data_IF_466408792820
#
_entry.id   IF_466408792820
#
_cell.length_a   1.000
_cell.length_b   1.000
_cell.length_c   1.000
_cell.angle_alpha   90.00
_cell.angle_beta   90.00
_cell.angle_gamma   90.00
#
_symmetry.space_group_name_H-M   'P 1'
#
loop_
_entity.id
_entity.type
_entity.pdbx_description
1 polymer ?
#
# COMPACT_ATOMS: atom_id res chain seq x y z
N UNK A 1 6.22 4.74 6.68
CA UNK A 1 5.34 4.85 7.34
C UNK A 1 5.33 3.80 8.11
N UNK A 2 5.15 4.49 10.28
CA UNK A 2 5.45 3.20 11.35
C UNK A 2 3.99 3.11 11.35
N UNK A 3 3.71 1.75 11.12
CA UNK A 3 2.29 1.53 11.69
C UNK A 3 2.48 1.77 13.56
N UNK A 4 1.70 2.75 13.88
CA UNK A 4 1.56 2.50 14.68
C UNK A 4 -0.08 1.50 15.79
N UNK A 5 0.88 0.70 16.10
CA UNK A 5 -0.45 -0.53 16.72
C UNK A 5 -0.49 -0.35 18.35
N UNK A 6 -1.06 -0.05 18.65
CA UNK A 6 -1.60 0.14 20.28
C UNK A 6 -2.17 -1.39 21.09
N UNK A 7 -1.13 -1.79 22.14
CA UNK A 7 -1.13 -2.91 22.80
C UNK A 7 -2.02 -2.15 24.14
N UNK A 8 -3.09 -3.10 24.55
CA UNK A 8 -3.18 -3.14 25.49
C UNK A 8 -3.28 -3.98 26.41
N UNK A 9 -2.28 -4.01 27.23
CA UNK A 9 -1.56 -5.11 28.61
C UNK A 9 -2.78 -4.76 30.36
N UNK A 10 -3.04 -5.49 30.07
CA UNK A 10 -3.96 -6.13 31.35
C UNK A 10 -2.47 -6.15 32.80
N UNK A 11 -2.32 -4.95 33.33
CA UNK A 11 -1.58 -5.28 34.87
C UNK A 11 -2.56 -5.64 36.04
N UNK A 12 -2.24 -6.53 36.68
CA UNK A 12 -2.50 -7.10 38.23
C UNK A 12 -1.64 -6.07 39.29
N UNK A 13 -3.02 -5.04 39.75
CA UNK A 13 -2.22 -4.14 40.69
C UNK A 13 -2.38 -5.18 41.92
N UNK A 14 -1.53 -4.73 42.84
CA UNK A 14 -1.57 -5.52 44.44
C UNK A 14 -2.86 -4.76 44.81
N UNK A 15 -3.72 -5.64 45.66
CA UNK A 15 -4.90 -5.22 46.50
C UNK A 15 -5.30 -4.20 46.77
N UNK A 16 -5.61 -3.20 46.51
CA UNK A 16 -6.17 -1.90 46.79
C UNK A 16 -5.02 -0.72 46.27
N UNK A 17 -4.19 -1.10 45.73
CA UNK A 17 -3.45 0.00 45.14
C UNK A 17 -3.36 0.14 43.52
N UNK A 18 -2.13 1.63 43.28
CA UNK A 18 -2.65 1.78 41.80
C UNK A 18 -1.26 1.15 41.55
N UNK A 19 -0.68 0.51 40.45
CA UNK A 19 0.08 -0.49 39.58
C UNK A 19 1.41 0.80 39.48
N UNK A 20 2.33 0.11 40.61
CA UNK A 20 3.80 1.23 40.11
C UNK A 20 4.85 0.72 39.35
N UNK A 21 5.43 1.96 38.64
CA UNK A 21 5.74 1.22 37.29
C UNK A 21 6.73 -0.20 37.58
N UNK A 22 7.28 -1.10 38.11
CA UNK A 22 7.69 -2.67 38.26
C UNK A 22 6.30 -3.35 37.89
N UNK A 23 5.00 -2.72 38.36
CA UNK A 23 3.87 -4.11 37.91
C UNK A 23 3.95 -3.58 36.52
N UNK A 24 3.96 -2.48 35.68
CA UNK A 24 3.81 -2.44 34.13
C UNK A 24 5.64 -2.94 33.52
N UNK A 25 6.18 -2.98 33.94
CA UNK A 25 7.47 -3.56 33.54
C UNK A 25 7.30 -4.57 33.62
N UNK A 26 6.73 -5.81 34.96
CA UNK A 26 6.95 -6.93 34.76
C UNK A 26 5.22 -7.55 33.46
N UNK A 27 4.37 -6.92 33.50
CA UNK A 27 3.40 -7.00 32.57
C UNK A 27 3.87 -7.05 31.28
N UNK A 28 4.74 -6.22 30.94
CA UNK A 28 5.59 -5.58 29.32
C UNK A 28 6.65 -7.02 29.07
N UNK A 29 7.46 -7.17 30.41
CA UNK A 29 8.15 -8.31 30.22
C UNK A 29 7.56 -9.88 29.94
N UNK A 30 6.49 -10.14 30.46
CA UNK A 30 5.49 -11.26 30.56
C UNK A 30 4.96 -11.26 29.00
N UNK A 31 4.36 -10.11 28.45
CA UNK A 31 3.80 -10.42 27.53
C UNK A 31 5.28 -10.50 26.08
N UNK A 32 6.20 -9.76 26.41
CA UNK A 32 7.28 -10.06 25.06
C UNK A 32 7.74 -11.20 24.77
N UNK A 33 7.94 -11.77 26.17
CA UNK A 33 8.29 -12.92 26.54
C UNK A 33 6.89 -14.34 25.93
N UNK A 34 5.94 -14.31 26.50
CA UNK A 34 4.89 -14.92 25.84
C UNK A 34 4.47 -14.43 24.07
N UNK A 35 4.80 -13.35 23.85
CA UNK A 35 4.76 -13.29 22.43
C UNK A 35 5.96 -14.15 21.40
N UNK A 36 7.55 -14.26 22.42
CA UNK A 36 8.75 -14.80 21.99
C UNK A 36 8.45 -16.12 21.60
N UNK A 37 7.54 -16.38 22.52
CA UNK A 37 7.58 -18.44 22.93
C UNK A 37 6.65 -18.94 21.90
N UNK A 38 5.53 -18.20 21.74
CA UNK A 38 4.01 -18.14 20.54
C UNK A 38 3.60 -16.75 20.17
N UNK A 39 4.18 -16.25 19.27
CA UNK A 39 3.53 -15.10 18.47
C UNK A 39 1.91 -15.22 18.08
N UNK A 40 1.62 -16.42 17.75
CA UNK A 40 -0.09 -16.43 17.23
C UNK A 40 -0.73 -15.36 18.00
N UNK A 41 -0.63 -15.11 19.10
CA UNK A 41 -1.93 -14.87 19.88
C UNK A 41 -1.61 -12.82 19.41
N UNK A 42 -0.45 -12.40 19.94
CA UNK A 42 0.04 -11.47 19.87
C UNK A 42 -0.10 -10.58 17.62
N UNK A 43 -0.11 -11.44 17.28
CA UNK A 43 0.10 -11.30 15.83
C UNK A 43 -2.00 -11.30 15.41
N UNK A 44 -2.51 -12.09 16.31
CA UNK A 44 -3.98 -12.39 15.80
C UNK A 44 -4.76 -10.94 16.31
N UNK A 45 -4.17 -10.18 17.35
CA UNK A 45 -4.51 -9.06 17.96
C UNK A 45 -4.20 -7.95 17.00
N UNK A 46 -3.04 -8.21 16.57
CA UNK A 46 -2.24 -7.18 15.38
C UNK A 46 -3.17 -7.05 14.01
N UNK A 47 -3.40 -8.33 13.83
CA UNK A 47 -4.37 -8.61 12.61
C UNK A 47 -6.30 -8.08 12.99
N UNK A 48 -6.66 -8.62 14.29
CA UNK A 48 -7.87 -7.63 14.79
C UNK A 48 -7.78 -6.23 14.40
N UNK A 49 -6.33 -5.77 14.93
CA UNK A 49 -6.70 -3.71 15.21
C UNK A 49 -6.35 -3.64 13.82
N UNK A 50 -5.39 -4.12 12.43
CA UNK A 50 -5.55 -3.26 11.37
C UNK A 50 -7.46 -3.33 10.93
N UNK A 51 -7.69 -2.37 10.83
CA UNK A 51 -8.97 -1.84 10.00
C UNK A 51 -9.41 -2.66 9.29
N UNK A 52 -10.80 -2.74 8.62
CA UNK A 52 -11.49 -3.61 8.30
C UNK A 52 -11.02 -3.83 6.31
N UNK A 53 -10.82 -4.71 5.94
CA UNK A 53 -10.52 -5.05 4.16
C UNK A 53 -10.43 -3.43 3.17
N UNK A 54 -9.73 -3.03 3.43
CA UNK A 54 -9.54 -1.76 2.71
C UNK A 54 -9.07 -1.98 1.46
N UNK A 55 -8.57 -2.91 0.83
CA UNK A 55 -8.05 -2.99 -0.12
C UNK A 55 -8.84 -4.32 -0.86
N UNK A 56 -9.37 -3.99 -2.44
CA UNK A 56 -10.07 -4.98 -3.06
C UNK A 56 -9.55 -5.04 -4.66
N UNK A 57 -10.06 -5.85 -5.11
CA UNK A 57 -9.95 -6.51 -6.63
C UNK A 57 -10.58 -5.24 -7.20
N UNK A 58 -10.13 -4.12 -7.88
CA UNK A 58 -11.24 -3.45 -8.97
C UNK A 58 -10.40 -3.69 -10.16
N UNK A 59 -11.33 -3.35 -11.52
CA UNK A 59 -10.74 -3.17 -13.10
C UNK A 59 -10.22 -1.95 -12.97
N UNK A 60 -9.14 -1.90 -13.68
CA UNK A 60 -7.98 -1.18 -14.12
C UNK A 60 -8.67 -0.27 -14.91
N UNK A 61 -9.88 -0.73 -15.79
CA UNK A 61 -10.04 -0.07 -17.28
C UNK A 61 -11.34 1.15 -16.80
N UNK A 62 -11.57 1.29 -15.73
CA UNK A 62 -12.81 1.98 -15.11
C UNK A 62 -13.04 2.26 -13.61
N UNK A 63 -13.90 2.98 -13.18
CA UNK A 63 -14.51 3.27 -11.63
C UNK A 63 -14.93 2.44 -11.11
N UNK A 64 -15.31 2.32 -9.85
CA UNK A 64 -16.28 1.69 -9.53
C UNK A 64 -16.66 -0.06 -9.23
N UNK A 65 -15.80 -0.81 -10.53
CA UNK A 65 -16.12 -2.06 -10.65
C UNK A 65 -15.32 -3.13 -9.38
N UNK A 66 -15.68 -3.84 -8.85
CA UNK A 66 -15.38 -4.54 -8.11
C UNK A 66 -15.15 -5.96 -8.31
N UNK A 67 -14.42 -6.81 -8.32
CA UNK A 67 -14.52 -8.59 -8.55
C UNK A 67 -14.69 -9.23 -6.78
N UNK A 68 -15.88 -10.14 -7.43
CA UNK A 68 -16.58 -10.82 -6.10
C UNK A 68 -15.87 -12.13 -6.16
N UNK A 69 -16.05 -13.35 -5.62
CA UNK A 69 -15.95 -14.35 -4.93
C UNK A 69 -16.29 -15.15 -6.18
N UNK A 70 -17.62 -14.83 -7.16
CA UNK A 70 -17.98 -15.53 -7.98
C UNK A 70 -17.41 -15.42 -9.20
N UNK A 71 -16.64 -14.40 -9.27
CA UNK A 71 -15.62 -14.12 -10.87
C UNK A 71 -16.37 -12.89 -11.62
N UNK A 72 -17.23 -12.46 -10.77
CA UNK A 72 -18.13 -11.31 -11.48
C UNK A 72 -17.46 -9.77 -11.29
N UNK A 73 -18.14 -9.46 -11.74
CA UNK A 73 -17.68 -7.84 -11.68
C UNK A 73 -18.87 -6.76 -11.40
N UNK A 74 -18.91 -6.15 -9.93
CA UNK A 74 -19.91 -5.53 -9.57
C UNK A 74 -19.63 -4.13 -9.18
N UNK A 75 -20.81 -3.21 -9.66
CA UNK A 75 -20.56 -2.09 -9.58
C UNK A 75 -20.71 -1.30 -8.44
N UNK A 76 -20.30 -0.45 -7.69
CA UNK A 76 -20.12 -0.19 -6.32
C UNK A 76 -19.36 1.27 -5.95
N UNK A 77 -19.72 1.90 -4.98
CA UNK A 77 -18.84 3.11 -4.40
C UNK A 77 -18.62 2.78 -2.93
N UNK A 78 -17.40 3.18 -2.42
CA UNK A 78 -16.55 3.00 -1.71
C UNK A 78 -17.93 2.08 -0.17
N UNK A 79 -19.12 2.58 -0.18
CA UNK A 79 -20.13 3.04 1.18
C UNK A 79 -20.81 1.00 0.53
N UNK A 80 -20.95 0.51 -0.54
CA UNK A 80 -21.91 -0.17 -1.43
C UNK A 80 -21.04 -1.48 -1.80
N UNK A 81 -20.21 -1.48 -1.00
CA UNK A 81 -18.94 -2.56 -1.63
C UNK A 81 -19.69 -3.73 -0.85
N UNK A 82 -19.89 -4.90 -1.91
CA UNK A 82 -20.28 -6.38 -1.69
C UNK A 82 -19.85 -6.67 -0.48
N UNK A 83 -20.29 -7.67 0.38
CA UNK A 83 -19.35 -8.51 1.60
C UNK A 83 -18.57 -9.71 0.94
N UNK A 84 -19.01 -10.00 -0.82
CA UNK A 84 -18.50 -10.97 -1.60
C UNK A 84 -17.30 -10.34 -2.61
N UNK A 85 -17.15 -8.90 -2.03
CA UNK A 85 -15.98 -8.67 -3.18
C UNK A 85 -14.92 -9.36 -2.66
N UNK A 86 -13.60 -9.23 -3.70
CA UNK A 86 -12.24 -9.92 -2.77
C UNK A 86 -11.67 -8.84 -2.49
N UNK A 87 -10.78 -9.73 -1.34
CA UNK A 87 -10.02 -8.88 -0.84
C UNK A 87 -8.86 -9.37 -0.36
N UNK A 88 -7.92 -8.96 0.24
CA UNK A 88 -6.51 -8.88 0.41
C UNK A 88 -6.27 -10.59 1.61
N UNK A 89 -7.37 -10.22 2.81
CA UNK A 89 -7.10 -11.14 3.80
C UNK A 89 -7.63 -12.62 3.22
N UNK A 90 -8.54 -12.73 2.23
CA UNK A 90 -9.50 -13.78 2.10
C UNK A 90 -8.41 -14.53 0.53
N UNK A 91 -7.31 -13.41 0.16
CA UNK A 91 -6.56 -13.71 -1.13
C UNK A 91 -5.05 -13.76 -0.68
N UNK A 92 -4.75 -14.35 0.62
CA UNK A 92 -3.70 -13.71 0.95
C UNK A 92 -2.29 -14.76 0.46
N UNK A 93 -1.61 -13.33 -0.53
CA UNK A 93 -0.35 -13.46 -1.05
C UNK A 93 -0.53 -14.08 -2.08
N UNK A 94 -1.65 -14.85 -2.47
CA UNK A 94 -1.66 -15.64 -3.35
C UNK A 94 -2.55 -15.66 -4.88
N UNK A 95 -3.30 -14.19 -4.91
CA UNK A 95 -3.89 -13.50 -6.21
C UNK A 95 -2.56 -13.00 -6.83
N UNK A 96 -1.93 -13.99 -7.72
CA UNK A 96 -1.59 -13.25 -8.99
C UNK A 96 -2.92 -12.26 -9.78
N UNK A 97 -2.43 -10.93 -9.66
CA UNK A 97 -3.60 -10.73 -10.70
C UNK A 97 -3.53 -11.27 -11.85
N UNK A 98 -4.25 -10.48 -12.84
CA UNK A 98 -4.74 -10.97 -14.08
C UNK A 98 -4.88 -9.82 -14.86
N UNK A 99 -4.27 -9.29 -16.10
CA UNK A 99 -4.34 -8.13 -17.05
C UNK A 99 -5.64 -7.40 -16.57
N UNK A 100 -5.64 -6.37 -16.79
CA UNK A 100 -6.75 -5.38 -16.25
C UNK A 100 -7.68 -5.31 -15.13
N UNK A 101 -6.83 -6.13 -13.53
CA UNK A 101 -7.23 -5.84 -12.24
C UNK A 101 -5.86 -5.39 -11.46
N UNK A 102 -6.10 -4.38 -10.69
CA UNK A 102 -5.23 -3.89 -9.88
C UNK A 102 -6.16 -3.96 -7.96
N UNK A 103 -5.47 -3.80 -7.14
CA UNK A 103 -5.36 -3.63 -5.70
C UNK A 103 -6.04 -2.07 -6.10
N UNK A 104 -6.93 -1.84 -5.27
CA UNK A 104 -7.34 -0.62 -4.90
C UNK A 104 -7.84 -0.48 -3.72
N UNK A 105 -7.43 0.76 -3.37
CA UNK A 105 -8.05 1.10 -1.80
C UNK A 105 -9.56 1.83 -1.59
N UNK A 106 -10.69 0.87 -0.47
CA UNK A 106 -12.05 1.36 -0.88
C UNK A 106 -12.48 2.81 -0.96
N UNK A 107 -11.98 3.23 -0.06
CA UNK A 107 -12.50 4.73 -0.27
C UNK A 107 -11.86 5.62 -1.80
N UNK A 108 -11.11 4.61 -2.64
CA UNK A 108 -10.26 5.16 -4.01
C UNK A 108 -11.35 4.43 -5.00
N UNK A 109 -12.48 4.00 -4.71
CA UNK A 109 -12.60 3.10 -5.78
C UNK A 109 -13.93 4.04 -6.48
N UNK A 110 -14.33 5.44 -6.30
CA UNK A 110 -15.15 6.04 -6.90
C UNK A 110 -14.09 7.02 -8.11
N UNK A 111 -12.57 7.30 -7.92
CA UNK A 111 -11.98 7.46 -9.08
C UNK A 111 -11.38 6.59 -10.42
N UNK A 112 -11.04 7.34 -11.30
CA UNK A 112 -10.23 6.83 -11.93
C UNK A 112 -8.91 6.17 -11.44
N UNK A 113 -8.04 5.37 -11.55
CA UNK A 113 -7.07 4.59 -11.25
C UNK A 113 -6.15 5.51 -11.88
N UNK A 114 -5.01 5.83 -11.09
CA UNK A 114 -3.57 6.36 -11.61
C UNK A 114 -2.78 4.62 -11.54
N UNK A 115 -2.08 4.48 -12.79
CA UNK A 115 -1.70 2.97 -12.64
C UNK A 115 -0.63 3.45 -12.94
N UNK A 116 0.39 2.58 -12.41
CA UNK A 116 2.14 2.20 -12.41
C UNK A 116 2.65 0.66 -12.90
N UNK A 117 3.30 0.79 -13.66
CA UNK A 117 3.99 -0.73 -13.82
C UNK A 117 5.35 -0.80 -12.38
N UNK A 118 5.03 -1.86 -11.95
CA UNK A 118 5.97 -2.50 -10.67
C UNK A 118 6.37 -3.45 -10.79
N UNK A 119 7.84 -3.90 -11.00
CA UNK A 119 8.39 -4.99 -11.27
C UNK A 119 9.88 -5.41 -10.55
N UNK A 120 10.03 -6.60 -10.34
CA UNK A 120 11.16 -6.76 -10.04
C UNK A 120 11.86 -6.69 -11.54
N UNK A 121 13.73 -6.50 -11.15
CA UNK A 121 14.72 -6.94 -12.42
C UNK A 121 14.37 -8.26 -13.09
N UNK A 122 14.17 -9.40 -12.69
CA UNK A 122 14.17 -10.58 -12.82
C UNK A 122 12.67 -11.00 -13.72
N UNK A 123 11.68 -9.84 -13.56
CA UNK A 123 10.39 -9.87 -13.84
C UNK A 123 9.62 -10.92 -12.98
N UNK A 124 9.84 -11.65 -12.52
CA UNK A 124 9.28 -12.69 -11.22
C UNK A 124 7.80 -11.71 -11.06
N UNK A 125 7.83 -10.70 -10.24
CA UNK A 125 7.22 -9.67 -9.88
C UNK A 125 7.19 -8.85 -11.03
N UNK A 126 5.86 -8.09 -11.68
CA UNK A 126 5.33 -7.67 -13.11
C UNK A 126 3.50 -7.20 -12.64
N UNK A 127 3.67 -6.15 -12.17
CA UNK A 127 2.21 -6.07 -12.18
C UNK A 127 1.87 -4.79 -12.02
N UNK A 128 0.75 -4.15 -12.41
CA UNK A 128 0.05 -2.69 -12.42
C UNK A 128 -0.69 -2.17 -11.00
N UNK A 129 0.20 -1.23 -10.64
CA UNK A 129 -0.56 -0.74 -9.13
C UNK A 129 -1.11 0.61 -9.30
N UNK A 130 -2.14 0.94 -8.60
CA UNK A 130 -2.38 2.11 -8.65
C UNK A 130 -1.98 3.11 -7.19
N UNK A 131 -1.56 3.90 -8.12
CA UNK A 131 -0.55 5.31 -6.98
C UNK A 131 -1.39 6.41 -6.51
N UNK A 132 -2.52 6.58 -6.70
CA UNK A 132 -3.38 7.33 -5.70
C UNK A 132 -2.99 7.70 -4.48
N UNK A 133 -2.83 5.98 -3.33
CA UNK A 133 -2.33 6.46 -2.06
C UNK A 133 -0.83 7.23 -1.88
N UNK A 134 0.06 7.33 -2.39
CA UNK A 134 0.65 8.27 -2.71
C UNK A 134 0.65 9.56 -3.00
N UNK A 135 0.33 9.66 -4.50
CA UNK A 135 -0.21 11.30 -4.97
C UNK A 135 -1.05 11.85 -3.59
N UNK A 136 -1.78 11.19 -2.73
CA UNK A 136 -2.60 11.47 -1.97
C UNK A 136 -1.47 12.49 -0.56
N UNK A 137 -0.43 12.15 -0.44
CA UNK A 137 0.00 12.23 0.89
C UNK A 137 1.62 12.79 0.31
N UNK A 138 2.11 12.88 -0.97
CA UNK A 138 3.18 13.59 -1.70
C UNK A 138 3.24 15.27 -1.32
N UNK A 139 4.52 15.37 -0.67
CA UNK A 139 4.73 16.77 -1.24
C UNK A 139 5.08 17.22 -2.30
N UNK A 140 4.81 18.42 -2.62
CA UNK A 140 5.38 19.37 -4.04
C UNK A 140 6.91 19.05 -4.54
N UNK A 141 7.24 18.51 -3.55
CA UNK A 141 9.09 18.90 -3.25
C UNK A 141 9.56 17.26 -4.34
N UNK A 142 8.69 16.44 -3.52
CA UNK A 142 8.67 14.60 -3.78
C UNK A 142 8.08 14.71 -4.90
N UNK A 143 6.79 15.29 -5.31
CA UNK A 143 6.17 14.96 -6.93
C UNK A 143 7.31 16.11 -7.83
N UNK A 144 7.60 17.15 -7.40
CA UNK A 144 8.89 17.65 -8.73
C UNK A 144 10.02 16.66 -9.08
N UNK A 145 11.02 16.22 -7.97
CA UNK A 145 11.77 15.38 -8.35
C UNK A 145 11.00 14.24 -9.02
N UNK A 146 10.09 13.60 -9.07
CA UNK A 146 9.05 12.36 -9.69
C UNK A 146 8.97 13.20 -11.50
N UNK A 147 8.32 14.27 -11.51
CA UNK A 147 8.26 15.15 -12.71
C UNK A 147 9.52 15.07 -13.43
N UNK A 148 10.84 15.58 -13.00
CA UNK A 148 11.92 15.70 -13.34
C UNK A 148 12.36 14.31 -13.48
N UNK A 149 12.28 13.12 -13.01
CA UNK A 149 12.65 12.13 -13.08
C UNK A 149 11.77 11.04 -14.61
N UNK A 150 10.74 12.03 -14.97
CA UNK A 150 9.96 11.40 -16.14
C UNK A 150 9.24 10.26 -15.44
N UNK A 151 8.16 10.33 -14.28
CA UNK A 151 8.15 9.38 -13.38
C UNK A 151 8.26 7.90 -13.75
N UNK A 152 9.82 7.98 -13.71
CA UNK A 152 10.44 6.64 -13.79
C UNK A 152 11.84 6.71 -13.58
N UNK A 153 12.01 5.51 -13.38
CA UNK A 153 13.74 4.61 -13.15
C UNK A 153 14.44 5.97 -12.20
N UNK A 154 14.39 6.10 -10.92
CA UNK A 154 14.80 6.49 -10.15
C UNK A 154 14.54 6.57 -8.74
N UNK A 155 14.98 6.84 -7.99
CA UNK A 155 14.85 7.10 -6.18
C UNK A 155 13.71 7.91 -5.79
N UNK A 156 13.42 8.36 -7.06
CA UNK A 156 11.85 9.59 -6.83
C UNK A 156 10.91 8.35 -6.72
N UNK A 157 10.84 7.34 -7.94
CA UNK A 157 10.20 6.55 -8.18
C UNK A 157 10.12 5.34 -7.36
N UNK A 158 10.98 4.46 -6.58
CA UNK A 158 11.34 3.73 -5.56
C UNK A 158 10.39 4.42 -4.33
N UNK A 159 10.39 5.49 -4.33
CA UNK A 159 9.68 6.05 -3.29
C UNK A 159 8.07 5.85 -3.37
N UNK A 160 7.74 6.30 -4.36
CA UNK A 160 5.69 5.62 -4.85
C UNK A 160 6.21 4.24 -4.54
N UNK A 161 7.25 2.98 -4.63
CA UNK A 161 6.85 1.71 -4.36
C UNK A 161 6.76 1.72 -2.60
N UNK A 162 7.51 1.99 -1.78
CA UNK A 162 7.65 2.40 -0.50
C UNK A 162 6.20 2.81 -0.03
N UNK A 163 5.66 4.13 -0.93
CA UNK A 163 4.66 4.46 -0.03
C UNK A 163 3.44 3.73 0.33
N UNK A 164 3.43 2.67 -1.27
CA UNK A 164 1.93 2.10 -1.52
C UNK A 164 2.45 0.45 -0.19
N UNK A 165 3.82 0.31 -0.18
CA UNK A 165 3.99 -0.78 0.74
C UNK A 165 3.24 -0.08 1.77
N UNK A 166 3.61 0.51 2.36
CA UNK A 166 3.18 1.70 3.78
C UNK A 166 2.04 2.07 3.85
N UNK A 167 1.06 2.22 2.79
CA UNK A 167 -0.42 1.96 2.91
C UNK A 167 -0.58 0.69 2.67
N UNK A 168 -0.02 -0.15 2.49
CA UNK A 168 -0.54 -1.46 2.72
C UNK A 168 -0.98 -1.79 1.29
N UNK A 169 -0.72 -1.54 0.21
CA UNK A 169 -0.58 -1.79 -0.67
C UNK A 169 -0.46 -3.45 -0.93
N UNK A 170 -1.25 -4.61 -1.75
CA UNK A 170 -1.12 -6.13 -1.04
C UNK A 170 -0.19 -6.36 -3.10
N UNK A 171 -0.05 -5.46 -4.01
CA UNK A 171 1.02 -5.60 -4.70
C UNK A 171 2.21 -5.22 -4.57
N UNK A 172 2.42 -4.05 -4.14
CA UNK A 172 3.63 -3.82 -3.56
C UNK A 172 4.41 -4.58 -2.01
N UNK A 173 3.50 -5.22 -1.63
CA UNK A 173 3.87 -6.08 -0.18
C UNK A 173 4.53 -7.29 -0.72
N UNK A 174 3.78 -7.49 -2.37
CA UNK A 174 4.10 -9.32 -2.38
C UNK A 174 5.20 -8.85 -3.02
N UNK A 175 5.87 -7.80 -3.95
CA UNK A 175 7.40 -7.14 -4.23
C UNK A 175 8.33 -7.15 -3.25
N UNK A 176 7.97 -6.52 -1.97
CA UNK A 176 9.24 -6.24 -0.43
C UNK A 176 8.94 -7.52 -0.72
N UNK A 177 8.22 -8.54 -0.23
CA UNK A 177 8.18 -9.99 0.37
C UNK A 177 9.13 -10.84 -0.68
N UNK A 178 9.06 -10.58 -1.89
CA UNK A 178 9.94 -11.20 -2.75
C UNK A 178 11.80 -10.81 -2.95
N UNK A 179 11.69 -9.81 -2.80
CA UNK A 179 12.86 -8.89 -2.48
C UNK A 179 13.68 -9.12 -1.11
N UNK A 180 12.44 -9.21 -0.20
CA UNK A 180 13.21 -9.80 1.12
C UNK A 180 13.79 -11.34 1.14
N UNK A 181 13.16 -12.11 0.74
CA UNK A 181 13.97 -13.93 0.04
C UNK A 181 15.52 -13.53 -0.37
N UNK A 182 16.03 -12.16 -0.91
CA UNK A 182 17.31 -11.87 -1.05
C UNK A 182 17.37 -12.90 -2.79
N UNK A 183 16.31 -12.64 -3.58
CA UNK A 183 16.62 -13.33 -5.23
C UNK A 183 17.78 -12.87 -6.11
N UNK A 184 18.20 -13.65 -6.68
CA UNK A 184 19.79 -13.01 -7.19
C UNK A 184 19.26 -13.67 -8.84
N UNK A 185 19.44 -12.13 -9.76
CA UNK A 185 19.52 -12.51 -11.10
C UNK A 185 20.18 -13.44 -11.70
N UNK A 186 20.53 -13.20 -13.16
CA UNK A 186 21.53 -13.93 -14.24
C UNK A 186 23.05 -13.25 -13.98
N UNK A 187 23.74 -14.13 -13.00
CA UNK A 187 24.79 -12.90 -12.52
C UNK A 187 25.06 -12.76 -11.00
N UNK A 188 24.61 -13.63 -10.15
CA UNK A 188 24.81 -13.82 -8.95
C UNK A 188 24.38 -12.11 -8.15
N UNK A 189 23.96 -10.94 -9.12
CA UNK A 189 23.22 -9.79 -8.52
C UNK A 189 22.02 -10.03 -7.57
N UNK A 190 21.96 -8.57 -6.67
CA UNK A 190 20.81 -9.28 -5.91
C UNK A 190 20.08 -8.15 -6.89
N UNK A 191 18.70 -8.79 -6.94
CA UNK A 191 17.56 -8.36 -7.44
C UNK A 191 17.14 -7.11 -6.96
N UNK A 192 16.63 -5.73 -7.94
CA UNK A 192 15.88 -4.76 -7.67
C UNK A 192 14.89 -5.00 -8.13
N UNK A 193 14.27 -3.73 -8.07
CA UNK A 193 12.66 -2.95 -8.57
C UNK A 193 12.84 -2.01 -9.40
N UNK A 194 12.05 -1.54 -10.36
CA UNK A 194 11.32 -0.61 -10.92
C UNK A 194 9.99 -0.27 -10.66
N UNK A 195 9.78 0.56 -10.87
CA UNK A 195 8.29 1.51 -10.96
C UNK A 195 8.58 2.48 -12.09
N UNK A 196 7.47 2.39 -12.85
CA UNK A 196 6.84 3.80 -14.30
C UNK A 196 5.54 4.15 -14.09
N UNK A 197 4.98 5.33 -14.39
CA UNK A 197 4.03 5.89 -13.76
C UNK A 197 3.48 6.59 -15.59
N UNK A 198 2.67 6.26 -15.87
CA UNK A 198 1.92 7.29 -16.65
C UNK A 198 1.56 8.57 -16.11
N UNK A 199 2.93 10.04 -16.45
CA UNK A 199 2.82 11.19 -15.58
C UNK A 199 1.39 12.08 -16.27
N UNK A 200 0.62 11.90 -17.40
CA UNK A 200 -0.16 12.89 -17.38
C UNK A 200 -1.44 12.34 -17.05
N UNK A 201 -1.38 11.19 -16.44
CA UNK A 201 -2.92 10.85 -15.43
C UNK A 201 -2.44 11.47 -14.15
N UNK A 202 -1.16 11.56 -13.47
CA UNK A 202 -0.99 11.24 -12.31
C UNK A 202 -1.09 13.12 -12.25
N UNK A 203 -0.54 14.02 -13.29
CA UNK A 203 -0.84 15.36 -13.16
C UNK A 203 -2.53 15.59 -13.10
N UNK A 204 -3.48 15.31 -14.12
CA UNK A 204 -4.51 15.44 -14.13
C UNK A 204 -5.10 14.60 -12.89
N UNK A 205 -5.29 14.25 -12.25
CA UNK A 205 -5.12 13.81 -10.69
C UNK A 205 -5.07 14.60 -9.83
N UNK A 206 -3.65 15.08 -9.71
CA UNK A 206 -3.22 16.17 -8.80
C UNK A 206 -4.05 17.52 -9.18
N UNK A 207 -4.38 18.21 -10.30
CA UNK A 207 -4.97 19.22 -10.34
C UNK A 207 -6.40 19.19 -9.79
N UNK A 208 -7.35 17.90 -10.21
CA UNK A 208 -8.61 17.78 -9.69
C UNK A 208 -8.56 17.43 -7.92
N UNK A 209 -7.81 16.76 -7.75
CA UNK A 209 -8.13 16.27 -6.09
C UNK A 209 -6.99 17.18 -5.05
N UNK A 210 -5.81 17.46 -5.55
CA UNK A 210 -4.64 18.14 -5.02
C UNK A 210 -4.76 19.85 -5.59
N UNK A 211 -5.55 20.74 -5.70
CA UNK A 211 -5.00 22.02 -6.57
C UNK A 211 -3.82 23.11 -6.32
N UNK A 212 -3.47 22.91 -4.58
CA UNK A 212 -2.68 23.41 -3.59
C UNK A 212 -1.79 23.25 -4.08
N UNK A 213 -1.60 21.45 -3.95
CA UNK A 213 -0.06 21.27 -4.54
C UNK A 213 0.18 21.17 -5.83
N UNK A 214 -0.58 20.79 -6.53
CA UNK A 214 -0.86 20.69 -7.94
C UNK A 214 -0.09 22.44 -8.69
N UNK A 215 -0.57 23.34 -8.09
CA UNK A 215 -0.26 24.91 -8.23
C UNK A 215 1.65 24.93 -8.03
N UNK A 216 1.73 24.49 -6.95
CA UNK A 216 3.47 24.64 -6.77
C UNK A 216 4.60 23.52 -7.61
N UNK A 217 3.99 22.47 -8.41
CA UNK A 217 4.69 21.90 -9.30
C UNK A 217 5.37 22.48 -10.41
N UNK A 218 6.72 22.20 -10.42
CA UNK A 218 7.13 22.61 -11.95
C UNK A 218 7.16 22.28 -12.91
N UNK A 219 6.35 22.50 -13.46
CA UNK A 219 5.49 21.83 -15.04
C UNK A 219 5.98 23.14 -15.82
N UNK A 220 7.04 22.56 -16.33
CA UNK A 220 8.07 23.61 -17.42
C UNK A 220 6.89 23.31 -18.45
N UNK A 221 6.28 24.04 -19.35
CA UNK A 221 5.88 24.44 -20.36
C UNK A 221 6.67 24.08 -21.48
N UNK A 222 6.18 22.87 -22.12
CA UNK A 222 6.88 22.49 -22.82
C UNK A 222 6.92 23.12 -23.93
N UNK A 223 8.25 23.22 -25.30
CA UNK A 223 7.90 24.04 -26.10
C UNK A 223 7.05 24.36 -27.04
N UNK A 224 6.25 23.21 -27.28
CA UNK A 224 4.60 23.17 -27.90
C UNK A 224 3.47 23.16 -27.27
N UNK A 225 3.17 24.76 -27.17
CA UNK A 225 1.95 25.23 -26.81
C UNK A 225 1.70 26.25 -28.43
N UNK A 226 0.37 25.94 -28.39
CA UNK A 226 -0.05 26.38 -29.83
C UNK A 226 0.28 27.46 -30.81
#
# INVERSE_FOLDING_TARGET
>A
MMAKFQITLDVEAPEGGVPGPEHLYSALEGALEEAARDPSGLLARIREAVPARDWVIRSAAGPGLVLTDQGTWFACTPETVPDTALHDREAGQTIALKEGRIWCRRDLLSGEAVLADLHSDDRVIDLEVDIRPFLETAAADELNELIAEDWAYAESADRVAYALEAAGDPGANRLFWYLGLNPRGTGNEQVGFGLRAEGADALRWLSENRPDVFSQLDLEEGPDGP
#
